data_IF_588203737136
#
_entry.id   IF_588203737136
#
_cell.length_a   1.000
_cell.length_b   1.000
_cell.length_c   1.000
_cell.angle_alpha   90.00
_cell.angle_beta   90.00
_cell.angle_gamma   90.00
#
_symmetry.space_group_name_H-M   'P 1'
#
loop_
_entity.id
_entity.type
_entity.pdbx_description
1 polymer ?
#
# COMPACT_ATOMS: atom_id res chain seq x y z
N UNK A 1 12.67 -37.80 -27.91
CA UNK A 1 13.09 -36.46 -28.26
C UNK A 1 12.16 -35.65 -27.94
N UNK A 2 12.00 -34.59 -26.80
CA UNK A 2 11.41 -33.46 -26.27
C UNK A 2 12.27 -32.27 -26.36
N UNK A 3 11.84 -31.68 -27.89
CA UNK A 3 12.58 -30.48 -28.07
C UNK A 3 11.38 -29.51 -27.08
N UNK A 4 12.50 -28.92 -26.15
CA UNK A 4 12.46 -27.22 -25.62
C UNK A 4 12.35 -26.48 -26.25
N UNK A 5 11.42 -26.11 -26.85
CA UNK A 5 10.78 -24.47 -27.64
C UNK A 5 11.20 -23.49 -26.84
N UNK A 6 12.35 -23.11 -26.83
CA UNK A 6 13.03 -21.65 -26.23
C UNK A 6 12.21 -20.79 -27.20
N UNK A 7 11.02 -20.28 -26.24
CA UNK A 7 10.22 -19.03 -26.29
C UNK A 7 11.56 -17.54 -26.84
N UNK A 8 11.28 -16.96 -27.84
CA UNK A 8 12.29 -16.56 -28.15
C UNK A 8 11.90 -15.09 -27.31
N UNK A 9 12.99 -14.05 -26.73
CA UNK A 9 12.92 -13.17 -26.38
C UNK A 9 12.47 -12.32 -27.23
N UNK A 10 11.36 -11.34 -27.12
CA UNK A 10 11.01 -10.47 -28.39
C UNK A 10 11.78 -9.32 -28.31
N UNK A 11 12.12 -9.17 -29.72
CA UNK A 11 13.44 -8.37 -29.94
C UNK A 11 13.38 -6.72 -29.30
N UNK A 12 14.16 -6.32 -28.80
CA UNK A 12 13.99 -5.00 -28.14
C UNK A 12 14.41 -3.71 -29.89
N UNK A 13 14.68 -4.27 -30.73
CA UNK A 13 14.80 -3.77 -31.57
C UNK A 13 13.36 -3.00 -32.43
N UNK A 14 11.98 -3.51 -31.92
CA UNK A 14 10.90 -3.54 -32.82
C UNK A 14 9.98 -2.81 -31.65
N UNK A 15 10.85 -2.35 -30.45
CA UNK A 15 10.27 -1.34 -29.70
C UNK A 15 9.67 0.21 -30.06
N UNK A 16 9.05 0.55 -30.04
CA UNK A 16 8.87 2.04 -29.98
C UNK A 16 9.34 2.77 -28.89
N UNK A 17 9.97 3.72 -29.15
CA UNK A 17 10.90 4.88 -28.36
C UNK A 17 8.99 5.64 -27.57
N UNK A 18 9.03 5.21 -26.35
CA UNK A 18 7.69 6.24 -25.64
C UNK A 18 8.48 6.39 -24.10
N UNK A 19 7.84 7.42 -23.56
CA UNK A 19 8.00 8.17 -22.32
C UNK A 19 7.23 7.73 -21.83
N UNK A 20 6.77 7.66 -20.26
CA UNK A 20 5.65 7.41 -19.54
C UNK A 20 5.50 8.47 -18.54
N UNK A 21 4.15 9.11 -18.26
CA UNK A 21 3.85 9.92 -17.30
C UNK A 21 3.51 8.85 -15.75
N UNK A 22 4.09 8.96 -15.21
CA UNK A 22 3.68 7.94 -13.79
C UNK A 22 3.87 8.23 -12.33
N UNK A 23 2.39 7.86 -11.49
CA UNK A 23 2.24 8.25 -10.58
C UNK A 23 3.34 7.13 -9.89
N UNK A 24 4.04 7.39 -8.69
CA UNK A 24 4.07 6.12 -7.53
C UNK A 24 3.61 6.59 -6.55
N UNK A 25 3.49 5.44 -5.22
CA UNK A 25 3.25 5.88 -3.65
C UNK A 25 4.59 7.17 -3.19
N UNK A 26 4.09 7.22 -1.98
CA UNK A 26 4.86 8.64 -1.47
C UNK A 26 6.37 7.95 -1.15
N UNK A 27 7.13 9.39 -1.62
CA UNK A 27 8.74 9.48 -1.41
C UNK A 27 9.15 9.00 0.00
N UNK A 28 8.53 9.47 1.10
CA UNK A 28 9.12 8.92 1.99
C UNK A 28 9.15 6.99 2.45
N UNK A 29 8.42 5.99 1.59
CA UNK A 29 7.86 4.62 1.95
C UNK A 29 8.97 4.18 0.99
N UNK A 30 9.71 2.56 1.49
CA UNK A 30 10.72 2.04 1.32
C UNK A 30 9.85 1.52 0.02
N UNK A 31 8.36 1.31 -0.75
CA UNK A 31 7.94 0.73 -1.97
C UNK A 31 8.56 1.79 -3.24
N UNK A 32 8.17 2.98 -2.39
CA UNK A 32 8.53 3.89 -3.61
C UNK A 32 10.43 3.92 -3.64
N UNK A 33 10.65 4.23 -2.58
CA UNK A 33 12.40 4.23 -2.81
C UNK A 33 13.56 3.53 -3.35
N UNK A 34 12.64 1.85 -2.87
CA UNK A 34 13.60 0.77 -3.17
C UNK A 34 13.21 0.06 -4.45
N UNK A 35 11.70 0.03 -4.88
CA UNK A 35 10.77 -0.75 -6.00
C UNK A 35 10.47 0.06 -6.77
N UNK A 36 9.75 1.02 -6.52
CA UNK A 36 8.28 1.47 -7.76
C UNK A 36 9.56 2.60 -8.32
N UNK A 37 10.19 3.75 -7.66
CA UNK A 37 10.99 4.81 -8.82
C UNK A 37 12.22 4.26 -9.07
N UNK A 38 12.94 3.05 -8.51
CA UNK A 38 14.24 2.33 -9.29
C UNK A 38 13.75 1.83 -10.34
N UNK A 39 12.41 0.83 -10.33
CA UNK A 39 11.65 0.30 -11.62
C UNK A 39 11.79 1.40 -12.55
N UNK A 40 11.17 2.49 -12.71
CA UNK A 40 10.87 3.24 -13.83
C UNK A 40 12.06 4.23 -14.37
N UNK A 41 12.91 4.42 -13.20
CA UNK A 41 13.95 5.28 -13.54
C UNK A 41 15.07 4.98 -13.97
N UNK A 42 14.96 3.57 -13.65
CA UNK A 42 16.20 2.32 -14.10
C UNK A 42 16.29 1.13 -14.98
N UNK A 43 15.56 0.70 -14.27
CA UNK A 43 15.25 -0.81 -14.45
C UNK A 43 14.30 -1.03 -15.84
N UNK A 44 13.46 -0.03 -16.16
CA UNK A 44 12.85 -0.09 -17.23
C UNK A 44 13.55 0.48 -18.60
N UNK A 45 14.74 1.61 -18.49
CA UNK A 45 15.48 1.93 -19.50
C UNK A 45 16.23 0.98 -20.00
N UNK A 46 16.54 0.31 -19.22
CA UNK A 46 17.30 -0.60 -18.91
C UNK A 46 17.40 -2.07 -19.56
N UNK A 47 16.40 -2.31 -19.54
CA UNK A 47 15.34 -3.88 -19.89
C UNK A 47 14.84 -3.63 -21.23
N UNK A 48 14.76 -1.97 -21.63
CA UNK A 48 14.22 -1.56 -22.83
C UNK A 48 15.63 -1.34 -24.12
N UNK A 49 16.57 -1.13 -23.85
CA UNK A 49 17.30 -1.03 -24.43
C UNK A 49 17.58 0.54 -24.68
N UNK A 50 16.67 1.17 -23.79
CA UNK A 50 16.41 2.87 -23.96
C UNK A 50 14.97 3.19 -24.84
N UNK A 51 14.35 2.09 -24.99
CA UNK A 51 13.35 2.58 -25.65
C UNK A 51 12.12 3.25 -24.98
N UNK A 52 12.29 2.63 -23.82
CA UNK A 52 11.03 2.98 -22.97
C UNK A 52 11.87 3.51 -21.59
N UNK A 53 10.93 4.75 -21.12
CA UNK A 53 11.79 5.69 -19.87
C UNK A 53 10.24 6.12 -19.65
N UNK A 54 10.64 6.71 -18.24
CA UNK A 54 9.32 7.27 -17.34
C UNK A 54 9.71 8.36 -16.69
N UNK A 55 8.70 9.40 -16.74
CA UNK A 55 8.84 11.07 -16.09
C UNK A 55 8.04 10.23 -14.70
N UNK A 56 8.63 9.40 -13.72
CA UNK A 56 8.13 8.71 -12.64
C UNK A 56 8.15 10.17 -11.42
N UNK A 57 6.92 10.43 -10.53
CA UNK A 57 7.22 10.67 -9.74
C UNK A 57 6.31 10.24 -8.88
N UNK A 58 6.40 10.60 -7.01
CA UNK A 58 5.76 10.20 -6.48
C UNK A 58 4.65 10.99 -6.24
N UNK A 59 3.38 10.63 -5.49
CA UNK A 59 2.24 11.47 -4.86
C UNK A 59 2.87 12.44 -4.19
N UNK A 60 3.31 12.52 -2.91
CA UNK A 60 4.28 13.46 -2.03
C UNK A 60 4.33 14.83 -3.03
N UNK A 61 5.87 14.25 -4.05
CA UNK A 61 6.38 14.99 -4.89
C UNK A 61 5.28 15.99 -5.81
N UNK A 62 3.95 15.43 -6.34
CA UNK A 62 3.13 15.83 -6.65
C UNK A 62 1.90 16.35 -5.67
N UNK A 63 1.89 16.49 -4.62
CA UNK A 63 1.09 17.18 -3.80
C UNK A 63 -0.33 16.33 -3.91
N UNK A 64 -0.21 15.08 -4.15
CA UNK A 64 -1.74 14.15 -4.28
C UNK A 64 -1.65 13.71 -3.50
N UNK A 65 -2.97 13.52 -2.93
CA UNK A 65 -3.54 12.76 -1.55
C UNK A 65 -3.41 11.31 -1.97
N UNK A 66 -3.82 10.67 -2.76
CA UNK A 66 -3.74 9.37 -3.95
C UNK A 66 -5.45 9.20 -3.58
N UNK A 67 -6.83 9.37 -3.31
CA UNK A 67 -8.07 9.78 -3.10
C UNK A 67 -8.48 9.73 -4.78
N UNK A 68 -7.96 10.74 -5.59
CA UNK A 68 -7.76 11.54 -7.26
C UNK A 68 -7.41 10.40 -7.85
N UNK A 69 -6.56 9.61 -7.73
CA UNK A 69 -5.44 9.18 -8.59
C UNK A 69 -6.32 7.97 -9.75
N UNK A 70 -6.83 7.14 -9.41
CA UNK A 70 -7.96 7.15 -10.38
C UNK A 70 -8.60 7.64 -11.44
N UNK A 71 -9.09 8.98 -10.54
CA UNK A 71 -9.60 9.93 -11.77
C UNK A 71 -8.45 10.34 -12.88
N UNK A 72 -7.61 10.55 -12.34
CA UNK A 72 -6.39 11.27 -13.08
C UNK A 72 -6.01 10.02 -14.20
N UNK A 73 -5.60 8.92 -14.02
CA UNK A 73 -5.72 8.21 -14.68
C UNK A 73 -6.80 7.79 -15.54
N UNK A 74 -8.04 7.93 -15.38
CA UNK A 74 -9.10 7.77 -16.44
C UNK A 74 -9.25 8.84 -17.17
N UNK A 75 -8.73 9.80 -16.58
CA UNK A 75 -8.50 11.08 -18.01
C UNK A 75 -7.57 11.22 -18.91
N UNK A 76 -6.36 10.12 -18.45
CA UNK A 76 -5.28 10.24 -19.50
C UNK A 76 -4.27 11.13 -19.03
N UNK A 77 -4.67 11.96 -17.35
CA UNK A 77 -3.11 12.64 -17.19
C UNK A 77 -2.20 12.26 -17.14
N UNK A 78 -2.09 11.28 -16.15
CA UNK A 78 -0.86 9.77 -16.76
C UNK A 78 -1.06 8.63 -17.13
N UNK A 79 0.02 7.77 -17.66
CA UNK A 79 0.20 6.95 -18.32
C UNK A 79 -0.11 5.45 -17.48
N UNK A 80 0.16 5.69 -16.38
CA UNK A 80 0.36 4.48 -15.25
C UNK A 80 0.26 5.01 -14.30
N UNK A 81 -0.06 4.62 -13.32
CA UNK A 81 -0.17 4.63 -11.70
C UNK A 81 -0.26 3.32 -10.52
N UNK A 82 0.56 3.76 -9.46
CA UNK A 82 0.41 3.05 -8.48
C UNK A 82 -0.23 3.67 -7.12
N UNK A 83 -1.60 3.17 -7.05
CA UNK A 83 -2.58 3.85 -5.65
C UNK A 83 -2.60 2.35 -4.81
N UNK A 84 -3.47 3.03 -3.60
CA UNK A 84 -3.93 1.63 -2.85
C UNK A 84 -5.45 1.29 -2.86
N UNK A 85 -5.79 0.05 -3.06
CA UNK A 85 -6.81 -0.15 -3.38
C UNK A 85 -8.27 0.63 -3.02
N UNK A 86 -8.33 0.24 -1.61
CA UNK A 86 -9.25 1.02 -0.59
C UNK A 86 -9.31 2.04 -0.44
N UNK A 87 -8.03 3.40 -1.44
CA UNK A 87 -8.75 4.25 -1.62
C UNK A 87 -9.43 5.04 -2.33
N UNK A 88 -10.06 3.97 -3.23
CA UNK A 88 -11.06 4.11 -4.29
C UNK A 88 -12.20 3.50 -4.09
N UNK A 89 -12.34 2.58 -2.79
CA UNK A 89 -13.59 2.11 -2.57
C UNK A 89 -15.03 2.50 -2.54
N UNK A 90 -14.90 3.51 -2.27
CA UNK A 90 -16.20 4.97 -2.28
C UNK A 90 -17.04 5.01 -3.05
N UNK A 91 -16.21 5.21 -4.15
CA UNK A 91 -16.66 4.49 -5.52
C UNK A 91 -16.74 3.42 -6.28
N UNK A 92 -16.27 2.54 -5.46
CA UNK A 92 -16.33 0.84 -5.98
C UNK A 92 -15.79 0.22 -4.56
N UNK A 93 -17.46 -0.27 -4.13
CA UNK A 93 -16.94 -0.86 -2.95
C UNK A 93 -16.18 -2.77 -2.91
N UNK A 94 -16.83 -3.23 -4.17
CA UNK A 94 -16.14 -4.59 -4.99
C UNK A 94 -14.46 -4.75 -4.50
N UNK A 95 -14.13 -3.44 -4.38
CA UNK A 95 -12.35 -3.50 -4.43
C UNK A 95 -12.08 -3.83 -3.14
N UNK A 96 -12.90 -3.57 -2.12
CA UNK A 96 -12.52 -3.74 -0.80
C UNK A 96 -12.53 -5.59 -0.09
N UNK A 97 -13.13 -6.54 -1.40
CA UNK A 97 -13.70 -7.75 -1.17
C UNK A 97 -12.71 -8.70 0.00
N UNK A 98 -11.26 -8.04 -0.90
CA UNK A 98 -10.07 -8.91 -0.51
C UNK A 98 -9.15 -8.54 0.96
N UNK A 99 -10.10 -7.59 1.85
CA UNK A 99 -9.77 -6.21 3.13
C UNK A 99 -10.30 -5.69 3.39
N UNK A 100 -11.15 -6.85 3.97
CA UNK A 100 -12.50 -6.67 4.50
C UNK A 100 -11.56 -6.39 6.28
N UNK A 101 -11.96 -5.29 7.19
CA UNK A 101 -11.22 -4.76 8.20
C UNK A 101 -11.86 -6.07 9.16
N UNK A 102 -10.33 -6.61 9.81
CA UNK A 102 -10.30 -7.83 11.16
C UNK A 102 -10.31 -9.49 10.54
N UNK A 103 -10.70 -9.37 9.17
CA UNK A 103 -11.24 -10.46 8.78
C UNK A 103 -9.75 -11.61 8.46
N UNK A 104 -9.18 -10.84 7.99
CA UNK A 104 -7.62 -11.67 7.31
C UNK A 104 -6.78 -11.47 8.41
N UNK A 105 -6.07 -12.11 8.95
CA UNK A 105 -5.23 -12.14 10.38
C UNK A 105 -3.87 -12.33 9.88
N UNK A 106 -3.22 -12.96 8.88
CA UNK A 106 -2.08 -13.38 8.27
C UNK A 106 -1.85 -13.35 6.94
N UNK A 107 -0.51 -12.95 6.41
CA UNK A 107 -0.09 -12.35 5.08
C UNK A 107 -0.31 -13.43 4.41
N UNK A 108 -0.01 -14.88 4.60
CA UNK A 108 -0.14 -15.95 3.63
C UNK A 108 -1.64 -16.13 3.00
N UNK A 109 -2.87 -15.98 4.02
CA UNK A 109 -4.15 -15.91 3.59
C UNK A 109 -4.22 -14.61 2.86
N UNK A 110 -3.52 -13.28 3.48
CA UNK A 110 -3.86 -12.60 2.87
C UNK A 110 -3.30 -11.96 1.13
N UNK A 111 -1.91 -12.62 0.59
CA UNK A 111 -2.00 -12.68 -0.67
C UNK A 111 -2.87 -14.01 -1.21
N UNK A 112 -3.34 -15.14 -0.42
CA UNK A 112 -4.50 -15.84 -1.59
C UNK A 112 -5.43 -15.35 -1.71
N UNK A 113 -5.80 -14.60 -0.39
CA UNK A 113 -7.12 -13.78 -0.76
C UNK A 113 -7.10 -12.86 -2.21
N UNK A 114 -6.02 -12.02 -2.21
CA UNK A 114 -5.98 -10.92 -3.40
C UNK A 114 -5.41 -11.72 -4.68
N UNK A 115 -4.69 -13.26 -5.07
CA UNK A 115 -4.58 -13.45 -6.23
C UNK A 115 -5.87 -14.34 -6.37
N UNK A 116 -6.90 -14.89 -5.72
CA UNK A 116 -8.05 -15.27 -5.73
C UNK A 116 -9.04 -14.10 -6.38
N UNK A 117 -9.01 -13.35 -6.68
CA UNK A 117 -9.93 -11.49 -6.21
C UNK A 117 -9.49 -11.04 -7.50
N UNK A 118 -8.34 -11.13 -7.96
CA UNK A 118 -7.90 -10.37 -8.99
C UNK A 118 -8.30 -10.23 -10.16
N UNK A 119 -9.20 -11.20 -10.70
CA UNK A 119 -9.83 -11.60 -11.70
C UNK A 119 -11.10 -10.21 -11.42
N UNK A 120 -11.65 -10.51 -10.54
CA UNK A 120 -12.66 -9.08 -9.78
C UNK A 120 -12.37 -7.87 -10.18
N UNK A 121 -11.59 -8.00 -9.42
CA UNK A 121 -10.37 -6.13 -9.58
C UNK A 121 -10.23 -5.99 -11.13
N UNK A 122 -9.32 -6.92 -12.13
CA UNK A 122 -9.09 -6.63 -13.36
C UNK A 122 -10.73 -5.99 -13.87
N UNK A 123 -11.36 -6.72 -13.66
CA UNK A 123 -12.97 -6.23 -14.72
C UNK A 123 -13.19 -4.86 -14.25
N UNK A 124 -13.16 -4.57 -12.88
CA UNK A 124 -13.46 -3.24 -12.50
C UNK A 124 -12.96 -2.15 -12.94
N UNK A 125 -11.22 -2.51 -12.60
CA UNK A 125 -10.61 -1.48 -13.57
C UNK A 125 -10.48 -1.50 -14.38
N UNK A 126 -10.82 -1.88 -15.49
CA UNK A 126 -11.39 -1.89 -17.04
C UNK A 126 -12.77 -1.32 -17.04
N UNK A 127 -13.49 -1.84 -16.52
CA UNK A 127 -15.22 -1.54 -16.53
C UNK A 127 -15.50 -0.06 -16.22
N UNK A 128 -15.14 0.07 -15.17
CA UNK A 128 -15.33 1.33 -14.23
C UNK A 128 -14.40 2.83 -14.38
N UNK A 129 -12.79 2.05 -14.49
CA UNK A 129 -11.81 3.26 -14.75
C UNK A 129 -11.16 3.57 -16.04
N UNK A 130 -11.51 2.68 -16.79
CA UNK A 130 -10.87 2.33 -18.27
C UNK A 130 -9.35 2.08 -17.94
N UNK A 131 -9.24 1.32 -17.00
CA UNK A 131 -7.23 0.67 -17.05
C UNK A 131 -7.61 -0.86 -16.89
N UNK A 132 -6.16 -0.78 -17.30
CA UNK A 132 -5.16 -2.02 -16.91
C UNK A 132 -4.58 -2.69 -15.77
N UNK A 133 -5.02 -3.27 -14.78
CA UNK A 133 -4.40 -3.80 -13.54
C UNK A 133 -3.20 -4.53 -14.34
N UNK A 134 -2.08 -4.76 -13.48
CA UNK A 134 -1.11 -5.12 -13.64
C UNK A 134 -0.35 -5.85 -12.63
N UNK A 135 -0.07 -5.19 -11.25
CA UNK A 135 0.22 -5.69 -9.90
C UNK A 135 -0.89 -5.42 -9.11
N UNK A 136 -0.65 -6.07 -7.98
CA UNK A 136 -1.55 -6.23 -6.75
C UNK A 136 -0.07 -6.14 -5.67
N UNK A 137 -0.34 -5.81 -4.56
CA UNK A 137 1.04 -6.33 -3.42
C UNK A 137 -0.04 -5.49 -2.30
N UNK A 138 0.95 -6.14 -1.22
CA UNK A 138 0.41 -5.86 0.04
C UNK A 138 0.88 -4.86 0.88
N UNK A 139 0.78 -3.82 1.55
CA UNK A 139 1.55 -3.27 2.59
C UNK A 139 1.45 -4.46 4.30
N UNK A 140 2.35 -4.11 4.74
CA UNK A 140 2.61 -4.49 6.12
C UNK A 140 0.97 -3.90 7.27
N UNK A 141 1.14 -5.34 8.06
CA UNK A 141 -0.28 -5.44 9.13
C UNK A 141 -0.63 -4.21 9.87
N UNK A 142 -1.79 -3.69 9.09
CA UNK A 142 -2.65 -2.43 9.50
C UNK A 142 -2.80 -2.73 10.98
N UNK A 143 -2.50 -1.56 11.82
CA UNK A 143 -2.96 -1.46 13.29
C UNK A 143 -2.81 -0.41 13.48
N UNK A 144 -3.12 0.03 14.95
CA UNK A 144 -4.03 1.19 15.80
C UNK A 144 -2.62 1.63 15.99
N UNK A 145 -2.40 2.71 16.15
CA UNK A 145 -1.49 3.96 16.67
C UNK A 145 -1.89 5.25 17.26
N UNK A 146 -1.97 5.19 18.34
CA UNK A 146 -2.78 6.25 19.61
C UNK A 146 -1.31 7.18 20.07
N UNK A 147 -2.41 8.55 20.48
CA UNK A 147 -1.55 9.04 21.69
C UNK A 147 -2.55 9.00 22.75
N UNK A 148 -1.65 8.26 23.80
CA UNK A 148 -2.77 8.28 24.89
C UNK A 148 -2.36 8.93 26.23
N UNK A 149 -1.14 9.68 25.93
CA UNK A 149 -0.65 10.59 26.83
C UNK A 149 0.53 10.16 27.88
N UNK A 150 0.02 9.00 28.50
CA UNK A 150 0.95 8.71 29.47
C UNK A 150 1.75 7.15 28.68
N UNK A 151 3.14 7.15 28.74
CA UNK A 151 3.50 5.83 28.67
C UNK A 151 3.87 4.55 29.20
N UNK A 152 3.44 4.67 30.71
CA UNK A 152 2.80 4.06 31.43
C UNK A 152 1.38 2.81 31.63
N UNK A 153 0.55 3.50 30.76
CA UNK A 153 -0.51 2.54 29.58
C UNK A 153 0.25 1.62 29.00
N UNK A 154 -0.52 0.20 29.83
CA UNK A 154 0.33 -1.04 29.17
C UNK A 154 -0.64 -1.80 28.45
N UNK A 155 -2.27 -1.64 28.65
CA UNK A 155 -3.24 -2.24 28.39
C UNK A 155 -4.00 -1.15 27.90
N UNK A 156 -4.68 -1.67 26.29
CA UNK A 156 -5.55 -0.76 25.60
C UNK A 156 -6.26 -1.54 24.56
N UNK A 157 -7.61 -1.93 24.98
CA UNK A 157 -8.77 -2.51 24.19
C UNK A 157 -9.31 -1.98 23.00
N UNK A 158 -9.97 -2.69 22.51
CA UNK A 158 -11.00 -2.25 21.72
C UNK A 158 -12.33 -1.24 22.21
N UNK A 159 -12.27 -1.77 23.37
CA UNK A 159 -13.20 -1.11 24.38
C UNK A 159 -13.04 0.34 24.80
N UNK A 160 -11.80 0.46 24.66
CA UNK A 160 -10.89 2.14 24.90
C UNK A 160 -11.66 2.92 24.05
N UNK A 161 -11.76 2.74 22.60
CA UNK A 161 -11.96 3.48 21.32
C UNK A 161 -13.13 3.86 21.82
N UNK A 162 -14.36 3.99 22.25
CA UNK A 162 -15.60 4.61 22.42
C UNK A 162 -15.28 6.48 22.66
N UNK A 163 -15.53 7.03 21.87
CA UNK A 163 -15.60 8.01 21.83
C UNK A 163 -14.59 8.80 21.33
N UNK A 164 -13.42 7.91 20.54
CA UNK A 164 -12.04 8.53 20.04
C UNK A 164 -12.15 8.75 18.71
N UNK A 165 -11.72 9.76 17.85
CA UNK A 165 -11.54 10.06 16.74
C UNK A 165 -10.40 9.02 16.08
N UNK A 166 -10.64 8.35 14.95
CA UNK A 166 -9.73 7.37 14.70
C UNK A 166 -9.38 7.82 13.05
N UNK A 167 -8.68 8.10 13.10
CA UNK A 167 -8.32 7.86 11.09
C UNK A 167 -8.40 6.77 10.64
N UNK A 168 -9.06 6.42 9.82
CA UNK A 168 -9.62 5.79 8.63
C UNK A 168 -9.31 6.06 7.32
N UNK A 169 -8.97 5.28 6.25
CA UNK A 169 -9.04 5.10 4.97
C UNK A 169 -9.65 4.34 4.15
N UNK A 170 -10.53 3.72 4.17
CA UNK A 170 -11.14 2.50 3.85
C UNK A 170 -12.71 2.74 4.36
N UNK A 171 -13.51 2.39 3.44
CA UNK A 171 -14.86 2.12 4.28
C UNK A 171 -15.42 1.03 5.12
N UNK A 172 -14.48 -0.41 5.03
CA UNK A 172 -14.75 -1.15 6.17
C UNK A 172 -14.16 -0.55 7.26
N UNK A 173 -12.62 -0.17 6.90
CA UNK A 173 -12.12 0.60 8.18
C UNK A 173 -12.93 1.44 9.29
N UNK A 174 -14.05 1.99 8.29
CA UNK A 174 -14.81 2.60 9.13
C UNK A 174 -16.01 2.37 9.68
N UNK A 175 -16.70 1.35 8.86
CA UNK A 175 -17.76 0.86 9.70
C UNK A 175 -16.87 -0.65 10.81
N UNK A 176 -15.91 -0.28 10.51
CA UNK A 176 -14.98 -1.49 11.88
C UNK A 176 -15.11 -0.41 13.41
N UNK A 177 -14.51 0.81 12.72
CA UNK A 177 -14.48 1.48 13.67
C UNK A 177 -15.12 2.02 14.83
N UNK A 178 -16.55 2.54 14.16
CA UNK A 178 -18.06 2.88 14.15
C UNK A 178 -18.47 1.35 15.13
N UNK A 179 -18.61 0.55 14.40
CA UNK A 179 -19.05 -1.05 15.08
C UNK A 179 -18.24 -0.79 17.07
N UNK A 180 -17.44 -0.61 16.94
CA UNK A 180 -16.47 -0.54 18.47
C UNK A 180 -16.98 0.60 19.57
N UNK A 181 -17.64 1.12 18.39
CA UNK A 181 -18.05 2.80 19.35
C UNK A 181 -16.97 4.04 19.41
N UNK A 182 -15.70 3.80 18.42
CA UNK A 182 -15.32 4.87 17.94
C UNK A 182 -15.49 5.76 16.98
N UNK A 183 -15.18 7.11 16.37
CA UNK A 183 -15.94 8.25 15.13
C UNK A 183 -14.57 7.62 14.14
N UNK A 184 -15.27 7.39 13.12
CA UNK A 184 -14.04 7.32 11.90
C UNK A 184 -14.27 8.80 11.24
N UNK A 185 -12.53 8.64 11.08
CA UNK A 185 -12.30 10.12 9.81
C UNK A 185 -11.22 9.45 8.68
N UNK A 186 -12.10 10.01 7.88
CA UNK A 186 -11.22 9.70 6.88
C UNK A 186 -10.49 10.88 6.23
N UNK A 187 -8.76 10.55 6.47
CA UNK A 187 -7.59 11.43 6.63
C UNK A 187 -6.67 10.86 5.31
N UNK A 188 -6.25 11.88 4.43
CA UNK A 188 -5.25 11.22 3.44
C UNK A 188 -3.98 10.94 4.31
N UNK A 189 -2.98 9.50 4.17
CA UNK A 189 -1.89 9.25 4.88
C UNK A 189 -0.57 10.13 4.79
N UNK A 190 -0.57 11.46 3.99
CA UNK A 190 0.37 12.10 4.28
C UNK A 190 0.02 13.46 5.02
N UNK A 191 -1.58 13.11 5.72
CA UNK A 191 -2.09 14.80 6.14
C UNK A 191 -2.25 14.34 7.98
N UNK A 192 -2.20 13.06 8.13
CA UNK A 192 -2.60 12.61 9.52
C UNK A 192 -1.62 13.18 10.96
N UNK A 193 -0.07 13.16 10.36
CA UNK A 193 0.61 13.66 11.50
C UNK A 193 0.21 15.14 12.02
N UNK A 194 0.03 16.43 10.83
CA UNK A 194 -0.81 17.68 11.44
C UNK A 194 -1.84 17.44 12.10
N UNK A 195 -3.15 16.09 11.52
CA UNK A 195 -4.38 15.94 12.29
C UNK A 195 -4.15 15.77 13.53
N UNK A 196 -3.31 14.52 13.86
CA UNK A 196 -3.06 14.35 15.25
C UNK A 196 -2.64 15.29 16.06
N UNK A 197 -1.32 15.87 15.91
CA UNK A 197 -0.90 16.98 16.46
C UNK A 197 -1.99 17.94 16.64
N UNK A 198 -2.93 18.14 16.00
CA UNK A 198 -3.90 19.18 16.19
C UNK A 198 -5.18 18.92 17.04
N UNK A 199 -5.25 17.09 17.18
CA UNK A 199 -6.43 16.57 18.31
C UNK A 199 -7.29 16.57 17.18
N UNK A 200 -7.28 16.80 15.50
CA UNK A 200 -8.41 16.44 14.80
C UNK A 200 -8.76 14.97 14.61
N UNK A 201 -7.74 13.89 15.09
CA UNK A 201 -7.42 12.48 15.54
C UNK A 201 -6.56 12.43 16.66
N UNK A 202 -7.26 11.02 17.64
CA UNK A 202 -6.82 10.85 18.62
C UNK A 202 -5.81 9.51 18.73
N UNK A 203 -6.19 8.47 16.97
CA UNK A 203 -5.78 7.54 16.95
C UNK A 203 -5.18 7.78 15.32
N UNK A 204 -5.09 6.63 14.72
CA UNK A 204 -4.48 6.17 12.93
C UNK A 204 -4.70 5.08 12.75
N UNK A 205 -4.70 4.47 11.91
CA UNK A 205 -4.53 2.39 11.37
C UNK A 205 -4.25 2.89 10.27
N UNK A 206 -2.48 2.38 10.04
CA UNK A 206 -1.68 2.41 9.00
C UNK A 206 -0.66 0.89 9.19
N UNK A 207 -0.23 0.59 8.49
CA UNK A 207 0.52 -0.57 8.33
C UNK A 207 2.33 0.32 8.99
N UNK A 208 2.67 -0.89 9.59
CA UNK A 208 3.77 -1.09 11.10
C UNK A 208 4.68 -0.10 10.24
N UNK A 209 5.65 -0.77 9.12
CA UNK A 209 6.98 0.10 8.56
C UNK A 209 6.10 1.85 8.00
N UNK A 210 5.16 1.78 7.08
CA UNK A 210 4.32 3.03 6.43
C UNK A 210 4.17 3.91 8.22
N UNK A 211 4.13 3.99 9.26
CA UNK A 211 4.04 4.38 10.64
C UNK A 211 4.98 4.90 10.59
N UNK A 212 6.12 4.16 10.69
CA UNK A 212 7.68 4.35 11.20
C UNK A 212 8.58 5.47 9.98
N UNK A 213 7.75 5.15 8.99
CA UNK A 213 8.56 5.97 7.72
C UNK A 213 8.04 7.00 7.63
N UNK A 214 6.29 7.50 8.05
CA UNK A 214 6.20 8.81 7.84
C UNK A 214 6.36 9.46 9.28
N UNK A 215 6.96 8.71 10.12
CA UNK A 215 7.67 9.39 11.94
C UNK A 215 6.28 9.62 12.78
N UNK A 216 5.21 8.52 12.41
CA UNK A 216 4.20 8.63 13.48
C UNK A 216 4.42 9.00 14.78
N UNK A 217 5.68 8.16 15.17
CA UNK A 217 6.51 7.86 16.31
C UNK A 217 6.85 9.21 17.35
N UNK A 218 6.63 10.53 16.38
CA UNK A 218 7.10 11.68 16.95
C UNK A 218 4.99 12.30 17.69
N UNK A 219 4.57 11.81 17.26
CA UNK A 219 3.45 12.41 17.60
C UNK A 219 2.57 11.32 18.43
N UNK A 220 2.95 10.17 18.53
CA UNK A 220 1.64 9.00 18.93
C UNK A 220 2.49 8.41 19.89
N UNK A 221 1.85 8.07 20.90
CA UNK A 221 3.12 7.48 22.09
C UNK A 221 2.89 5.58 21.75
N UNK A 222 1.83 4.71 22.00
CA UNK A 222 1.13 3.77 21.83
C UNK A 222 1.34 3.15 19.95
N UNK A 223 1.71 1.92 19.83
CA UNK A 223 1.04 0.72 18.68
C UNK A 223 0.13 -0.04 19.30
N UNK A 224 -1.61 -0.19 19.11
CA UNK A 224 -1.91 -1.02 19.35
C UNK A 224 -1.67 -2.15 18.73
N UNK A 225 -1.40 -3.40 18.69
CA UNK A 225 -0.65 -4.36 17.57
C UNK A 225 -1.76 -5.53 17.16
N UNK A 226 -3.08 -4.96 17.35
CA UNK A 226 -4.69 -5.24 16.87
C UNK A 226 -4.26 -5.62 15.42
N UNK A 227 -4.66 -6.07 14.73
CA UNK A 227 -4.26 -6.64 13.07
C UNK A 227 -5.95 -6.24 12.62
N UNK A 228 -5.49 -5.46 11.62
CA UNK A 228 -6.95 -5.22 11.28
C UNK A 228 -7.00 -5.34 9.42
N UNK A 229 -6.19 -6.12 9.25
CA UNK A 229 -5.73 -6.06 7.45
C UNK A 229 -4.47 -6.11 7.15
N UNK A 230 -4.29 -5.87 5.86
CA UNK A 230 -3.26 -5.10 5.21
C UNK A 230 -2.99 -4.09 4.37
N UNK A 231 -4.15 -4.31 3.43
CA UNK A 231 -3.98 -2.91 2.65
C UNK A 231 -3.59 -3.76 1.22
N UNK A 232 -3.90 -3.23 0.21
CA UNK A 232 -3.37 -3.99 -0.71
C UNK A 232 -3.21 -2.25 -1.69
N UNK A 233 -1.91 -2.40 -2.76
CA UNK A 233 -1.58 -1.16 -3.66
C UNK A 233 -1.84 -1.79 -5.18
N UNK A 234 -1.88 -0.98 -6.03
CA UNK A 234 -2.02 -1.88 -7.12
C UNK A 234 -0.89 -1.00 -8.50
N UNK A 235 -0.47 -1.57 -9.39
CA UNK A 235 -0.14 -0.75 -10.48
C UNK A 235 -0.82 -0.96 -11.44
N UNK A 236 -1.67 0.26 -11.84
CA UNK A 236 -2.55 0.05 -12.83
C UNK A 236 -2.43 1.06 -14.48
N UNK A 237 -2.37 0.63 -15.57
CA UNK A 237 -2.27 1.95 -17.17
C UNK A 237 -3.68 2.16 -17.11
N UNK A 238 -3.86 3.31 -17.72
CA UNK A 238 -4.39 3.89 -18.91
C UNK A 238 -4.92 3.14 -20.18
N UNK A 239 -5.78 2.76 -20.67
CA UNK A 239 -6.41 1.33 -20.81
C UNK A 239 -5.84 1.81 -22.62
N UNK A 240 -6.00 3.43 -23.02
CA UNK A 240 -5.68 3.65 -23.77
C UNK A 240 -4.37 3.63 -24.28
N UNK A 241 -3.62 4.33 -23.82
CA UNK A 241 -1.98 4.08 -23.40
C UNK A 241 -1.62 2.68 -23.67
N UNK A 242 -2.25 1.71 -22.54
CA UNK A 242 -1.91 -0.23 -22.76
C UNK A 242 -2.13 -0.14 -24.04
N UNK A 243 -3.33 -0.16 -25.06
CA UNK A 243 -3.96 -0.58 -26.23
C UNK A 243 -3.01 -0.46 -27.08
N UNK A 244 -2.49 1.19 -26.77
CA UNK A 244 -1.28 1.95 -27.94
C UNK A 244 0.04 1.30 -28.07
N UNK A 245 0.72 0.17 -27.00
CA UNK A 245 1.97 0.07 -26.69
C UNK A 245 1.96 -1.54 -27.88
N UNK A 246 3.23 -1.63 -28.31
CA UNK A 246 3.18 -1.96 -29.37
C UNK A 246 3.77 -3.31 -28.69
N UNK A 247 3.26 -4.79 -29.28
CA UNK A 247 3.49 -6.06 -28.35
C UNK A 247 4.83 -6.59 -27.84
N UNK A 248 5.61 -5.86 -28.48
CA UNK A 248 6.87 -6.19 -27.40
C UNK A 248 7.28 -5.58 -26.05
N UNK A 249 6.76 -4.08 -25.82
CA UNK A 249 6.23 -3.48 -24.95
C UNK A 249 5.42 -3.94 -23.84
N UNK A 250 4.13 -4.37 -24.37
CA UNK A 250 3.53 -5.09 -23.67
C UNK A 250 3.74 -6.77 -22.73
N UNK A 251 4.50 -7.38 -23.65
CA UNK A 251 5.15 -8.09 -23.47
C UNK A 251 6.47 -8.22 -22.37
N UNK A 252 7.46 -7.17 -22.61
CA UNK A 252 8.04 -6.13 -21.23
C UNK A 252 7.13 -6.29 -19.81
N UNK A 253 6.21 -5.84 -20.17
CA UNK A 253 5.91 -5.49 -18.57
C UNK A 253 5.06 -6.19 -18.22
N UNK A 254 4.45 -6.91 -19.07
CA UNK A 254 4.19 -8.23 -18.52
C UNK A 254 4.85 -9.54 -17.98
N UNK A 255 6.40 -9.66 -18.54
CA UNK A 255 6.99 -10.34 -18.14
C UNK A 255 7.74 -9.85 -16.49
N UNK A 256 8.13 -8.62 -16.90
CA UNK A 256 8.77 -7.50 -15.66
C UNK A 256 7.81 -7.24 -14.66
N UNK A 257 6.56 -6.78 -14.56
CA UNK A 257 5.76 -6.40 -13.10
C UNK A 257 5.62 -7.46 -12.79
N UNK A 258 5.63 -9.04 -12.87
CA UNK A 258 5.32 -9.95 -12.27
C UNK A 258 6.07 -10.36 -10.74
N UNK A 259 7.69 -10.23 -11.53
CA UNK A 259 8.77 -10.16 -10.37
C UNK A 259 8.98 -8.95 -9.50
N UNK A 260 8.44 -7.84 -10.11
CA UNK A 260 8.29 -6.53 -9.04
C UNK A 260 7.60 -6.58 -8.28
N UNK A 261 6.05 -7.19 -8.66
CA UNK A 261 5.09 -7.84 -7.16
C UNK A 261 5.74 -8.41 -6.60
N UNK A 262 6.27 -9.61 -7.21
CA UNK A 262 7.00 -10.98 -6.25
C UNK A 262 8.07 -10.16 -5.23
N UNK A 263 8.73 -9.04 -5.98
CA UNK A 263 9.16 -7.92 -4.86
C UNK A 263 8.80 -7.70 -3.97
N UNK A 264 7.71 -7.10 -3.94
CA UNK A 264 6.94 -5.89 -3.25
C UNK A 264 6.26 -6.96 -2.26
N UNK A 265 5.93 -8.62 -2.38
CA UNK A 265 5.51 -9.29 -1.46
C UNK A 265 6.31 -9.53 -0.47
N UNK A 266 7.54 -10.05 -1.29
CA UNK A 266 8.66 -10.38 -0.21
C UNK A 266 8.98 -9.51 0.80
N UNK A 267 8.97 -7.87 0.68
CA UNK A 267 9.48 -7.09 1.49
C UNK A 267 8.29 -7.00 2.59
N UNK A 268 6.66 -6.85 1.94
CA UNK A 268 6.06 -6.56 3.02
C UNK A 268 5.97 -7.54 4.01
N UNK A 269 6.19 -9.07 3.83
CA UNK A 269 6.69 -9.73 4.97
C UNK A 269 8.01 -9.57 5.92
N UNK A 270 8.94 -8.87 5.45
CA UNK A 270 10.20 -8.55 6.24
C UNK A 270 9.78 -7.21 6.82
N UNK A 271 9.26 -6.26 6.38
CA UNK A 271 8.85 -5.17 6.64
C UNK A 271 7.60 -4.54 8.12
N UNK A 272 7.05 -5.74 8.43
CA UNK A 272 5.94 -6.06 9.04
C UNK A 272 6.36 -6.08 10.35
N UNK A 273 7.59 -7.09 10.63
CA UNK A 273 8.16 -7.30 12.02
C UNK A 273 8.94 -5.90 11.96
N UNK A 274 9.94 -5.42 11.18
CA UNK A 274 10.82 -4.22 10.57
C UNK A 274 10.31 -2.84 11.20
N UNK A 275 8.82 -3.05 11.24
CA UNK A 275 7.83 -2.05 11.38
C UNK A 275 7.35 -2.04 12.60
N UNK A 276 7.49 -3.37 13.31
CA UNK A 276 7.05 -3.33 14.89
C UNK A 276 8.01 -2.83 15.26
N UNK A 277 9.44 -3.55 15.09
CA UNK A 277 10.70 -3.19 16.23
C UNK A 277 11.15 -1.79 16.16
N UNK A 278 10.73 -0.66 14.86
CA UNK A 278 11.21 0.85 14.68
C UNK A 278 10.50 1.46 15.26
N UNK A 279 8.99 1.49 15.12
CA UNK A 279 7.86 1.93 16.24
C UNK A 279 8.19 1.89 17.50
N UNK A 280 8.61 0.60 17.97
CA UNK A 280 8.89 0.09 19.63
C UNK A 280 10.36 1.00 19.88
N UNK A 281 11.40 -0.12 20.97
CA UNK A 281 12.52 0.01 21.32
C UNK A 281 13.73 -0.98 20.69
N UNK A 282 13.08 -1.74 19.72
CA UNK A 282 13.41 -3.13 19.17
C UNK A 282 14.84 -2.68 18.24
N UNK A 283 15.24 -3.85 17.67
CA UNK A 283 16.22 -3.54 16.35
C UNK A 283 15.92 -2.85 15.13
N UNK A 284 15.96 -1.94 15.47
CA UNK A 284 15.84 -0.78 13.81
C UNK A 284 16.80 -0.70 12.57
N UNK A 285 16.64 -1.14 11.75
CA UNK A 285 17.61 -1.49 10.74
C UNK A 285 16.72 -0.83 9.30
N UNK A 286 17.92 -0.31 8.35
CA UNK A 286 17.13 -0.20 6.98
C UNK A 286 17.47 -1.40 6.15
N UNK A 287 17.13 -1.16 4.84
CA UNK A 287 17.01 -2.49 4.03
C UNK A 287 18.64 -3.00 3.86
N UNK A 288 19.00 -2.30 4.25
CA UNK A 288 20.77 -2.11 3.77
C UNK A 288 22.01 -2.69 5.00
N UNK A 289 20.62 -2.71 6.16
CA UNK A 289 21.30 -3.30 7.36
C UNK A 289 22.14 -1.72 8.06
N UNK A 290 22.02 -0.99 7.96
CA UNK A 290 22.16 0.66 9.06
C UNK A 290 21.13 1.14 9.92
N UNK A 291 22.12 0.75 11.09
CA UNK A 291 21.07 1.54 12.38
C UNK A 291 20.48 2.48 12.14
N UNK A 292 19.34 2.03 12.34
CA UNK A 292 18.20 4.03 12.55
C UNK A 292 17.42 4.07 14.05
N UNK A 293 17.22 5.29 14.00
CA UNK A 293 16.61 5.38 15.77
C UNK A 293 15.02 4.81 15.76
N UNK A 294 15.04 4.27 16.58
CA UNK A 294 13.88 3.53 17.35
C UNK A 294 12.73 5.29 17.88
N UNK A 295 11.48 4.79 17.64
CA UNK A 295 10.23 5.37 17.53
C UNK A 295 10.02 5.76 19.62
N UNK A 296 10.17 4.16 19.82
CA UNK A 296 9.96 4.49 21.51
C UNK A 296 8.77 4.62 21.89
N UNK A 297 7.31 4.15 20.68
CA UNK A 297 6.04 3.88 21.58
C UNK A 297 6.46 2.61 22.06
N UNK A 298 5.17 2.80 23.32
CA UNK A 298 5.05 1.22 23.94
C UNK A 298 3.84 0.66 22.63
N UNK A 299 4.42 -0.63 22.95
CA UNK A 299 3.44 -1.62 22.31
C UNK A 299 2.63 -1.86 23.10
N UNK A 300 1.66 -2.71 22.95
CA UNK A 300 0.37 -3.06 23.42
C UNK A 300 -0.24 -4.41 22.67
N UNK A 301 -0.44 -5.47 22.85
CA UNK A 301 -0.44 -6.86 22.33
C UNK A 301 -2.26 -6.99 22.32
N UNK A 302 -3.04 -7.15 21.78
CA UNK A 302 -4.13 -7.47 21.65
C UNK A 302 -4.60 -8.63 22.33
N UNK A 303 -5.93 -8.06 23.21
CA UNK A 303 -6.56 -9.31 24.74
C UNK A 303 -7.73 -10.29 23.85
N UNK A 304 -7.71 -11.55 23.99
CA UNK A 304 -8.30 -12.62 23.72
C UNK A 304 -9.68 -11.94 23.45
N UNK A 305 -10.00 -11.12 24.42
CA UNK A 305 -11.55 -10.12 24.10
C UNK A 305 -11.69 -9.42 22.35
N UNK A 306 -10.38 -8.60 22.52
CA UNK A 306 -10.06 -8.00 21.24
C UNK A 306 -10.27 -9.20 20.33
N UNK A 307 -9.40 -9.83 20.23
CA UNK A 307 -9.10 -11.04 19.04
C UNK A 307 -11.04 -11.41 18.50
N UNK A 308 -11.61 -11.97 20.18
CA UNK A 308 -13.00 -12.32 19.67
C UNK A 308 -13.94 -11.31 19.33
N UNK A 309 -14.12 -10.12 19.25
CA UNK A 309 -14.64 -9.38 18.71
C UNK A 309 -14.18 -8.71 17.37
N UNK A 310 -12.71 -9.05 16.10
CA UNK A 310 -12.69 -9.26 15.76
C UNK A 310 -13.36 -9.92 14.35
N UNK A 311 -14.42 -11.40 15.21
CA UNK A 311 -14.72 -12.05 14.68
C UNK A 311 -15.80 -11.73 14.50
N UNK A 312 -17.11 -11.01 15.27
CA UNK A 312 -18.57 -10.34 15.20
C UNK A 312 -18.33 -9.15 14.42
#
# INVERSE_FOLDING_TARGET
MGGFAFASQPAISDMQKKEFKVVGTWSFLDHWKEREGPFWKERLPKLSGGKLSANAKSLTELGLSGFEIMRLLKLGVYDAVHGVTTYIAQDSPVIEGADLAGVIQDLGTYRKANETYRSILEREFEEKYGAKLLMIYGWPSQQLFCNLGNKNIKTYGLDKLKGKKIRTYSTTLGDFIEGVGGSAVTIAFAKLVPALQKGVADCGLTGTLPAYNAKWWQVVTHNIRIRLGYASSFLAFNMKTWKSLDKESQALFQRELPKLEEEMWVATAKNDQRGMDCNASGPCKDSKGNDLPTGGMVPIEPTDADKAKLKE
#
